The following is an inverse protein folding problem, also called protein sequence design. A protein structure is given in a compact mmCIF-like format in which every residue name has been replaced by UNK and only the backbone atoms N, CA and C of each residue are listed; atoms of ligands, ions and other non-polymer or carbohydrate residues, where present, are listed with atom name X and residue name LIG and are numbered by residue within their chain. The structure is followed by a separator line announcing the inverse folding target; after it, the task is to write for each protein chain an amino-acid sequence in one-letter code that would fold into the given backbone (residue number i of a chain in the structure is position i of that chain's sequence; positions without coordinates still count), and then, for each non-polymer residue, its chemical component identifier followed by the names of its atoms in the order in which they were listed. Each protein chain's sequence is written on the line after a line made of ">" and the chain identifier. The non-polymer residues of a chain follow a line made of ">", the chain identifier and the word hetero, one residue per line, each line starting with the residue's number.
data_IF_677599327149
#
_entry.id   IF_677599327149
#
_cell.length_a   1.000
_cell.length_b   1.000
_cell.length_c   1.000
_cell.angle_alpha   90.00
_cell.angle_beta   90.00
_cell.angle_gamma   90.00
#
_symmetry.space_group_name_H-M   'P 1'
#
loop_
_entity.id
_entity.type
_entity.pdbx_description
1 polymer ?
#
# COMPACT_ATOMS: atom_id res chain seq x y z
N UNK A 1 -13.03 -14.74 20.36
CA UNK A 1 -11.59 -15.15 19.56
C UNK A 1 -11.19 -13.43 19.28
N UNK A 2 -10.06 -13.85 18.94
CA UNK A 2 -9.26 -12.24 18.74
C UNK A 2 -9.85 -12.06 17.57
N UNK A 3 -10.56 -10.99 16.96
CA UNK A 3 -10.81 -10.36 16.13
C UNK A 3 -9.89 -9.46 15.24
N UNK A 4 -8.78 -10.77 14.18
CA UNK A 4 -7.43 -9.71 14.54
C UNK A 4 -8.28 -8.67 13.15
N UNK A 5 -7.50 -7.60 13.11
CA UNK A 5 -7.53 -6.58 12.33
C UNK A 5 -7.09 -6.63 11.26
N UNK A 6 -7.23 -6.50 10.00
CA UNK A 6 -6.75 -7.04 8.50
C UNK A 6 -5.97 -5.74 8.73
N UNK A 7 -4.62 -6.46 8.25
CA UNK A 7 -3.24 -5.36 8.83
C UNK A 7 -2.89 -4.89 6.78
N UNK A 8 -3.10 -3.66 7.06
CA UNK A 8 -2.74 -2.53 5.77
C UNK A 8 -1.81 -2.25 5.50
N UNK A 9 -1.41 -2.16 4.42
CA UNK A 9 0.27 -1.12 3.96
C UNK A 9 -0.77 -0.28 2.63
N UNK A 10 0.52 1.08 3.01
CA UNK A 10 -0.09 2.20 2.21
C UNK A 10 0.93 2.03 1.16
N UNK A 11 0.85 2.08 -0.38
CA UNK A 11 1.81 2.89 -1.41
C UNK A 11 1.15 4.08 -1.58
N UNK A 12 2.40 5.30 -1.83
CA UNK A 12 2.26 6.50 -2.10
C UNK A 12 1.56 7.17 -0.95
N UNK A 13 1.95 6.79 0.05
CA UNK A 13 1.08 7.12 1.87
C UNK A 13 1.57 8.62 1.51
N UNK A 14 2.64 9.22 1.72
CA UNK A 14 3.10 10.90 1.58
C UNK A 14 2.43 11.58 0.57
N UNK A 15 1.83 10.86 -0.76
CA UNK A 15 1.23 11.76 -1.26
C UNK A 15 -0.36 12.07 -0.98
N UNK A 16 -0.95 13.28 -1.58
CA UNK A 16 -1.95 13.62 -0.98
C UNK A 16 -3.17 12.73 -0.90
N UNK A 17 -3.43 11.38 -2.02
CA UNK A 17 -4.71 10.58 -1.58
C UNK A 17 -4.00 9.61 -0.89
N UNK A 18 -2.73 9.07 -0.83
CA UNK A 18 -2.09 8.23 -0.08
C UNK A 18 -2.26 8.62 1.56
N UNK A 19 -2.26 9.64 2.16
CA UNK A 19 -2.28 10.33 3.06
C UNK A 19 -3.81 10.25 3.75
N UNK A 20 -4.79 10.72 2.46
CA UNK A 20 -6.11 10.14 2.60
C UNK A 20 -7.01 8.77 3.08
N UNK A 21 -5.85 7.74 2.45
CA UNK A 21 -6.09 6.44 2.66
C UNK A 21 -5.66 6.01 3.63
N UNK A 22 -5.03 6.45 4.12
CA UNK A 22 -3.75 6.28 5.47
C UNK A 22 -4.93 6.64 6.42
N UNK A 23 -5.61 7.97 6.58
CA UNK A 23 -6.86 8.46 7.84
C UNK A 23 -7.91 7.31 7.65
N UNK A 24 -8.53 6.85 6.23
CA UNK A 24 -9.71 5.75 5.85
C UNK A 24 -9.07 4.75 6.69
N UNK A 25 -8.13 4.08 6.76
CA UNK A 25 -7.44 3.17 6.97
C UNK A 25 -7.63 3.29 9.20
N UNK A 26 -7.05 3.84 9.45
CA UNK A 26 -7.32 4.60 10.59
C UNK A 26 -8.24 4.68 11.46
N UNK A 27 -9.33 5.15 10.67
CA UNK A 27 -11.03 5.54 11.26
C UNK A 27 -11.70 3.81 11.47
N UNK A 28 -11.03 3.04 10.60
CA UNK A 28 -11.98 1.88 10.46
C UNK A 28 -11.83 0.78 11.68
N UNK A 29 -12.24 0.16 12.37
CA UNK A 29 -12.22 -0.94 13.88
C UNK A 29 -11.64 -2.25 13.29
N UNK A 30 -11.68 -2.40 12.30
CA UNK A 30 -11.40 -3.66 11.38
C UNK A 30 -10.08 -3.95 10.99
N UNK A 31 -9.56 -2.38 10.71
CA UNK A 31 -8.03 -2.54 9.87
C UNK A 31 -7.27 -1.70 10.84
N UNK A 32 -5.94 -2.18 10.40
CA UNK A 32 -4.63 -1.45 11.03
C UNK A 32 -3.79 -1.28 10.24
N UNK A 33 -3.43 0.21 9.87
CA UNK A 33 -2.15 0.84 9.14
C UNK A 33 -0.87 -0.13 9.69
N UNK A 34 -0.41 -0.64 9.29
CA UNK A 34 0.80 -1.22 9.76
C UNK A 34 2.44 -0.68 9.03
N UNK A 35 1.89 -0.46 7.75
CA UNK A 35 3.64 0.25 7.18
C UNK A 35 2.70 1.42 6.34
N UNK A 36 3.57 2.12 5.73
CA UNK A 36 3.83 3.12 4.62
C UNK A 36 4.83 3.38 3.68
N UNK A 37 4.60 3.33 2.68
CA UNK A 37 5.89 3.31 1.93
C UNK A 37 5.96 4.57 0.91
N UNK A 38 6.72 5.88 0.22
CA UNK A 38 6.55 6.67 -0.44
C UNK A 38 8.81 6.67 -0.60
N UNK A 39 9.05 6.71 -1.42
CA UNK A 39 10.12 6.95 -1.83
C UNK A 39 10.78 8.37 -1.77
N UNK A 40 9.24 9.46 -1.97
CA UNK A 40 9.70 10.60 -2.00
C UNK A 40 9.34 11.17 -0.70
N UNK A 41 9.09 10.87 0.03
CA UNK A 41 8.93 10.85 1.80
C UNK A 41 9.08 10.50 2.97
N UNK A 42 10.20 9.75 2.57
CA UNK A 42 11.14 8.96 3.55
C UNK A 42 11.48 9.63 5.14
N UNK A 43 11.08 9.23 6.22
CA UNK A 43 11.16 9.59 7.50
C UNK A 43 9.98 10.55 7.86
N UNK A 44 9.03 11.07 6.98
CA UNK A 44 8.14 11.13 7.63
C UNK A 44 7.52 10.49 8.12
N UNK A 45 6.74 10.71 9.35
CA UNK A 45 5.82 10.18 10.25
C UNK A 45 4.18 10.23 9.91
N UNK A 46 3.37 9.39 9.46
CA UNK A 46 1.75 9.49 9.60
C UNK A 46 1.32 8.06 10.48
N UNK A 47 0.63 8.92 11.46
CA UNK A 47 -0.33 8.54 12.19
C UNK A 47 0.53 6.89 13.12
N UNK A 48 2.48 7.41 14.06
CA UNK A 48 3.18 6.79 14.11
C UNK A 48 3.58 6.18 13.34
N UNK A 49 3.55 5.57 12.12
CA UNK A 49 4.51 4.75 11.16
C UNK A 49 4.90 5.73 10.47
N UNK A 50 6.36 5.50 10.45
CA UNK A 50 7.29 6.23 9.49
C UNK A 50 7.40 5.39 8.10
N UNK A 51 7.54 6.86 7.42
CA UNK A 51 7.29 6.28 5.76
C UNK A 51 8.68 5.72 4.90
N UNK A 52 8.28 4.61 4.93
CA UNK A 52 9.84 3.86 3.70
C UNK A 52 9.86 3.73 2.96
N UNK A 53 11.02 3.81 2.56
CA UNK A 53 11.63 4.22 0.91
C UNK A 53 11.53 2.73 0.16
N UNK A 54 11.31 2.01 0.73
CA UNK A 54 11.35 0.13 0.19
C UNK A 54 9.95 -0.62 0.12
N UNK A 55 9.59 -1.38 -0.51
CA UNK A 55 8.42 -2.41 -0.39
C UNK A 55 8.58 -3.44 0.70
N UNK A 56 9.89 -3.56 1.27
CA UNK A 56 10.32 -4.34 1.97
C UNK A 56 9.39 -4.18 3.57
N UNK A 57 9.34 -2.69 3.24
CA UNK A 57 8.57 -2.49 4.79
C UNK A 57 7.41 -3.23 5.12
N UNK A 58 6.57 -3.13 4.05
CA UNK A 58 5.62 -4.01 3.98
C UNK A 58 5.35 -5.63 4.27
N UNK A 59 6.61 -6.33 3.92
CA UNK A 59 6.63 -8.12 4.16
C UNK A 59 7.14 -7.74 5.86
N UNK A 60 8.23 -6.81 6.04
CA UNK A 60 8.48 -6.66 7.66
C UNK A 60 7.71 -6.61 8.72
N UNK A 61 6.52 -5.57 8.20
CA UNK A 61 5.22 -5.21 8.92
C UNK A 61 4.48 -6.51 8.76
N UNK A 62 4.65 -7.79 7.85
CA UNK A 62 3.68 -8.46 7.68
C UNK A 62 2.30 -7.87 7.11
N UNK A 63 2.21 -7.05 6.53
CA UNK A 63 0.72 -6.64 5.75
C UNK A 63 0.09 -8.19 4.84
N UNK A 64 -1.32 -7.73 4.95
CA UNK A 64 -1.97 -8.64 4.45
C UNK A 64 -2.45 -7.72 3.14
N UNK A 65 -3.00 -6.74 3.14
CA UNK A 65 -3.63 -5.72 1.81
C UNK A 65 -2.95 -4.69 2.09
N UNK A 66 -2.51 -4.71 0.59
CA UNK A 66 -1.83 -3.10 0.15
C UNK A 66 -2.82 -2.18 -0.90
N UNK A 67 -2.83 -0.74 0.03
CA UNK A 67 -3.16 -0.10 -0.86
C UNK A 67 -2.75 0.90 -1.44
N UNK A 68 -2.60 0.91 -3.31
CA UNK A 68 -1.78 1.91 -3.96
C UNK A 68 -2.52 2.79 -4.87
N UNK A 69 -1.89 4.06 -4.03
CA UNK A 69 -1.84 5.26 -4.57
C UNK A 69 -0.84 6.11 -5.35
N UNK A 70 -0.07 5.15 -5.61
CA UNK A 70 1.25 5.75 -6.26
C UNK A 70 1.15 6.00 -8.06
N UNK A 71 1.29 6.45 -8.88
CA UNK A 71 1.71 6.84 -10.34
C UNK A 71 1.76 5.51 -11.16
N UNK A 72 1.46 5.67 -12.21
CA UNK A 72 1.42 3.96 -12.96
C UNK A 72 2.57 3.45 -13.04
N UNK A 73 3.73 4.22 -13.20
CA UNK A 73 4.98 3.88 -13.38
C UNK A 73 5.32 2.84 -12.47
N UNK A 74 4.89 3.29 -10.69
CA UNK A 74 5.30 2.76 -9.61
C UNK A 74 4.54 1.62 -9.45
N UNK A 75 3.50 1.59 -9.48
CA UNK A 75 2.12 0.46 -9.20
C UNK A 75 2.35 -0.48 -9.97
N UNK A 76 3.02 -0.57 -11.65
CA UNK A 76 3.12 -1.98 -12.20
C UNK A 76 4.57 -2.84 -11.05
N UNK A 77 5.17 -2.06 -10.95
CA UNK A 77 6.12 -2.89 -9.84
C UNK A 77 5.70 -3.16 -8.59
N UNK A 78 4.87 -2.45 -7.88
CA UNK A 78 4.15 -2.68 -6.52
C UNK A 78 3.55 -4.20 -6.46
N UNK A 79 2.25 -3.80 -7.71
CA UNK A 79 1.63 -5.02 -7.95
C UNK A 79 2.30 -6.57 -8.27
N UNK A 80 2.83 -6.37 -9.18
CA UNK A 80 4.15 -7.12 -9.20
C UNK A 80 5.00 -7.83 -7.75
N UNK A 81 5.14 -6.83 -6.85
CA UNK A 81 5.79 -6.99 -5.77
C UNK A 81 4.85 -8.11 -4.52
N UNK A 82 3.53 -7.26 -4.74
CA UNK A 82 2.32 -8.23 -3.76
C UNK A 82 1.82 -9.18 -4.49
N UNK A 83 1.97 -9.22 -5.74
CA UNK A 83 1.72 -10.86 -6.00
C UNK A 83 2.44 -11.73 -5.72
N UNK A 84 4.16 -11.31 -5.87
CA UNK A 84 5.25 -12.25 -5.18
C UNK A 84 5.53 -12.98 -4.04
N UNK A 85 4.85 -11.80 -2.79
CA UNK A 85 4.67 -11.69 -1.40
C UNK A 85 3.50 -12.59 -1.08
N UNK A 86 2.33 -12.73 -1.67
CA UNK A 86 1.02 -13.11 -1.25
C UNK A 86 0.02 -11.91 -0.49
N UNK A 87 0.21 -10.73 -1.25
CA UNK A 87 -0.23 -9.37 -0.69
C UNK A 87 -1.63 -8.72 -1.24
N UNK A 88 -2.57 -9.14 -1.11
CA UNK A 88 -3.70 -8.64 -1.61
C UNK A 88 -3.35 -7.12 -2.14
N UNK A 89 -3.47 -7.01 -3.43
CA UNK A 89 -3.82 -5.31 -3.41
C UNK A 89 -4.69 -4.74 -4.32
N UNK A 90 -5.15 -3.56 -3.21
CA UNK A 90 -6.18 -2.55 -3.77
C UNK A 90 -5.49 -1.16 -4.40
N UNK A 91 -6.31 -0.84 -5.90
CA UNK A 91 -5.22 -0.19 -6.29
C UNK A 91 -6.20 1.28 -6.98
N UNK A 92 -6.30 2.53 -6.53
CA UNK A 92 -6.80 3.36 -6.88
C UNK A 92 -5.92 4.05 -7.62
N UNK A 93 -4.65 4.00 -8.11
CA UNK A 93 -3.15 4.45 -9.16
C UNK A 93 -4.47 4.51 -11.16
N UNK A 94 -4.45 5.75 -11.38
CA UNK A 94 -5.30 5.72 -12.65
C UNK A 94 -3.65 5.76 -13.94
N UNK A 95 -4.42 5.49 -15.20
CA UNK A 95 -3.59 5.18 -16.17
C UNK A 95 -2.56 4.19 -16.55
N UNK A 96 -3.48 3.05 -16.69
CA UNK A 96 -3.27 2.22 -16.80
C UNK A 96 -3.60 1.68 -18.53
N UNK A 97 -3.04 0.70 -19.12
CA UNK A 97 -3.08 0.37 -20.01
C UNK A 97 -4.07 -0.81 -20.01
N UNK A 98 -4.86 -1.04 -21.29
CA UNK A 98 -5.41 -2.49 -21.67
C UNK A 98 -4.19 -3.81 -21.12
N UNK A 99 -3.24 -3.33 -21.76
CA UNK A 99 -1.38 -4.46 -21.68
C UNK A 99 -1.19 -4.60 -20.18
N UNK A 100 -1.37 -3.80 -19.58
CA UNK A 100 -1.48 -3.58 -17.64
C UNK A 100 -2.23 -4.41 -17.22
N UNK A 101 -3.15 -3.83 -17.54
CA UNK A 101 -4.62 -5.13 -16.82
C UNK A 101 -4.94 -6.11 -17.41
N UNK A 102 -4.31 -6.80 -18.34
CA UNK A 102 -3.66 -8.24 -19.01
C UNK A 102 -2.77 -8.91 -17.95
N UNK A 103 -1.61 -7.62 -17.97
CA UNK A 103 -0.62 -8.49 -17.26
C UNK A 103 -0.65 -8.85 -15.61
N UNK A 104 -2.01 -8.09 -15.18
CA UNK A 104 -2.26 -8.08 -13.60
C UNK A 104 -2.71 -9.28 -13.34
N UNK A 105 -3.59 -9.88 -14.13
CA UNK A 105 -4.45 -11.27 -14.25
C UNK A 105 -3.97 -12.63 -14.79
N UNK A 106 -2.51 -12.38 -14.59
CA UNK A 106 -1.94 -13.84 -14.84
C UNK A 106 -1.02 -14.55 -13.98
#
# INVERSE_FOLDING_TARGET
>A
MADSKIRVGVFGAGGRMGATVCDAVMADPDLELVAAVDPACVGTVIHGISIAADPRAMADAGVQVAIDFTIAAASRTNLQWCALHGVHAVVGTTGFTDADIAGFRS
#
